data_IF_176954766402
#
_entry.id   IF_176954766402
#
_cell.length_a   1.000
_cell.length_b   1.000
_cell.length_c   1.000
_cell.angle_alpha   90.00
_cell.angle_beta   90.00
_cell.angle_gamma   90.00
#
_symmetry.space_group_name_H-M   'P 1'
#
loop_
_entity.id
_entity.type
_entity.pdbx_description
1 polymer ?
#
# COMPACT_ATOMS: atom_id res chain seq x y z
N UNK A 1 -22.53 1.08 26.34
CA UNK A 1 -22.91 2.31 25.22
C UNK A 1 -22.59 3.36 26.58
N UNK A 2 -23.04 3.58 27.43
CA UNK A 2 -22.47 4.93 28.79
C UNK A 2 -21.14 5.19 28.96
N UNK A 3 -20.51 3.75 29.26
CA UNK A 3 -19.29 3.53 29.51
C UNK A 3 -18.13 4.02 28.47
N UNK A 4 -18.59 4.05 27.58
CA UNK A 4 -18.00 3.90 25.37
C UNK A 4 -17.91 5.33 25.76
N UNK A 5 -18.96 6.09 25.42
CA UNK A 5 -18.68 7.68 25.62
C UNK A 5 -18.46 8.22 26.80
N UNK A 6 -18.42 7.89 28.10
CA UNK A 6 -17.36 8.41 29.20
C UNK A 6 -16.22 8.14 28.89
N UNK A 7 -15.56 7.17 28.47
CA UNK A 7 -14.03 7.43 27.86
C UNK A 7 -13.81 7.77 26.97
N UNK A 8 -14.38 7.84 25.79
CA UNK A 8 -14.16 8.37 24.74
C UNK A 8 -14.54 10.21 25.05
N UNK A 9 -15.20 10.85 26.09
CA UNK A 9 -14.72 12.27 26.77
C UNK A 9 -13.77 12.64 27.05
N UNK A 10 -13.75 11.22 28.38
CA UNK A 10 -12.25 11.88 29.16
C UNK A 10 -11.14 11.99 28.37
N UNK A 11 -10.97 10.98 27.32
CA UNK A 11 -9.82 10.95 26.29
C UNK A 11 -9.41 12.42 25.47
N UNK A 12 -10.21 12.94 25.48
CA UNK A 12 -10.48 14.40 24.37
C UNK A 12 -11.14 13.82 22.95
N UNK A 13 -11.23 12.41 23.10
CA UNK A 13 -12.07 12.16 21.25
C UNK A 13 -12.39 12.80 20.62
N UNK A 14 -13.61 12.89 21.28
CA UNK A 14 -14.90 14.07 20.95
C UNK A 14 -14.38 15.98 20.25
N UNK A 15 -13.02 16.20 21.02
CA UNK A 15 -12.51 17.22 20.80
C UNK A 15 -11.67 16.84 19.56
N UNK A 16 -11.05 15.54 19.30
CA UNK A 16 -10.04 15.45 17.69
C UNK A 16 -11.62 14.97 16.69
N UNK A 17 -12.48 15.20 16.82
CA UNK A 17 -13.63 14.12 15.95
C UNK A 17 -13.55 15.66 15.13
N UNK A 18 -13.47 17.28 15.34
CA UNK A 18 -13.89 18.26 13.89
C UNK A 18 -12.06 17.91 13.24
N UNK A 19 -11.26 17.69 13.43
CA UNK A 19 -10.14 17.63 13.39
C UNK A 19 -10.03 16.30 11.90
N UNK A 20 -10.78 15.46 12.10
CA UNK A 20 -10.86 14.15 11.58
C UNK A 20 -11.28 14.67 10.29
N UNK A 21 -12.80 15.60 10.04
CA UNK A 21 -13.26 15.78 9.71
C UNK A 21 -12.44 17.26 8.83
N UNK A 22 -11.51 17.70 8.85
CA UNK A 22 -10.47 19.02 8.12
C UNK A 22 -10.17 18.47 6.85
N UNK A 23 -9.80 17.19 6.94
CA UNK A 23 -9.30 16.81 5.70
C UNK A 23 -10.55 16.39 4.82
N UNK A 24 -11.82 16.78 4.75
CA UNK A 24 -12.81 16.62 3.74
C UNK A 24 -13.09 17.44 2.75
N UNK A 25 -12.79 18.88 3.11
CA UNK A 25 -12.41 19.60 1.82
C UNK A 25 -11.40 19.19 0.75
N UNK A 26 -10.40 18.16 1.32
CA UNK A 26 -9.13 17.87 0.28
C UNK A 26 -9.59 16.91 -0.58
N UNK A 27 -9.86 17.42 -2.13
CA UNK A 27 -9.95 16.43 -3.08
C UNK A 27 -9.59 15.15 -3.20
N UNK A 28 -8.42 14.94 -2.67
CA UNK A 28 -7.48 13.72 -2.63
C UNK A 28 -7.99 12.55 -1.35
N UNK A 29 -8.51 13.47 -0.14
CA UNK A 29 -9.12 12.21 0.49
C UNK A 29 -10.39 12.09 0.11
N UNK A 30 -11.15 12.49 -0.40
CA UNK A 30 -12.40 11.92 -1.33
C UNK A 30 -11.87 11.37 -2.06
N UNK A 31 -11.25 11.26 -3.10
CA UNK A 31 -10.35 10.34 -4.04
C UNK A 31 -10.01 9.45 -3.35
N UNK A 32 -9.34 9.36 -2.48
CA UNK A 32 -9.01 8.34 -1.46
C UNK A 32 -10.11 7.28 -1.00
N UNK A 33 -11.11 7.82 -0.76
CA UNK A 33 -12.36 7.20 -0.02
C UNK A 33 -13.21 6.08 -1.15
N UNK A 34 -13.21 6.90 -2.38
CA UNK A 34 -13.73 6.42 -3.69
C UNK A 34 -12.87 5.22 -3.90
N UNK A 35 -11.50 5.39 -3.93
CA UNK A 35 -10.58 4.47 -4.62
C UNK A 35 -10.87 3.28 -3.17
N UNK A 36 -10.60 3.27 -1.39
CA UNK A 36 -10.85 2.25 -1.56
C UNK A 36 -12.08 1.36 -1.53
N UNK A 37 -13.24 2.31 -1.68
CA UNK A 37 -14.72 1.93 -1.95
C UNK A 37 -14.59 1.12 -2.77
N UNK A 38 -13.86 1.36 -3.85
CA UNK A 38 -14.14 0.70 -5.19
C UNK A 38 -13.62 -1.07 -5.37
N UNK A 39 -12.18 -0.88 -4.30
CA UNK A 39 -11.26 -2.09 -4.54
C UNK A 39 -12.04 -2.80 -3.10
N UNK A 40 -12.59 -2.52 -1.74
CA UNK A 40 -13.07 -2.97 -1.17
C UNK A 40 -13.85 -4.74 -1.74
N UNK A 41 -14.74 -4.48 -3.23
CA UNK A 41 -15.49 -5.71 -3.29
C UNK A 41 -14.32 -6.88 -3.93
N UNK A 42 -13.60 -6.25 -4.72
CA UNK A 42 -12.34 -6.87 -5.17
C UNK A 42 -11.61 -7.85 -3.76
N UNK A 43 -11.43 -7.33 -2.97
CA UNK A 43 -10.79 -8.05 -1.58
C UNK A 43 -11.13 -8.93 -0.82
N UNK A 44 -12.70 -8.11 -0.93
CA UNK A 44 -13.70 -9.32 -0.07
C UNK A 44 -13.41 -10.51 -1.30
N UNK A 45 -14.15 -10.46 -2.27
CA UNK A 45 -14.24 -11.64 -3.18
C UNK A 45 -12.67 -12.53 -3.24
N UNK A 46 -12.03 -11.78 -3.11
CA UNK A 46 -10.33 -12.85 -2.77
C UNK A 46 -10.18 -13.00 -1.62
N UNK A 47 -10.74 -12.49 -0.96
CA UNK A 47 -10.39 -13.18 0.81
C UNK A 47 -11.39 -14.64 1.23
N UNK A 48 -12.88 -14.85 -0.01
CA UNK A 48 -13.39 -16.01 -0.08
C UNK A 48 -12.39 -17.26 -0.78
N UNK A 49 -12.30 -16.70 -2.16
CA UNK A 49 -11.28 -17.33 -3.18
C UNK A 49 -10.06 -16.66 -3.47
N UNK A 50 -9.05 -17.02 -2.75
CA UNK A 50 -7.65 -17.05 -2.32
C UNK A 50 -7.02 -17.38 -3.89
N UNK A 51 -7.40 -17.79 -4.99
CA UNK A 51 -6.65 -18.13 -6.13
C UNK A 51 -5.70 -17.77 -6.73
N UNK A 52 -5.22 -15.86 -6.07
CA UNK A 52 -4.83 -14.96 -6.56
C UNK A 52 -4.55 -14.13 -5.58
N UNK A 53 -3.11 -13.74 -4.98
CA UNK A 53 -2.73 -12.52 -4.18
C UNK A 53 -3.83 -11.29 -4.55
N UNK A 54 -4.22 -10.88 -3.85
CA UNK A 54 -4.79 -9.61 -4.58
C UNK A 54 -3.15 -8.80 -4.84
N UNK A 55 -3.84 -8.60 -6.18
CA UNK A 55 -2.86 -7.58 -6.25
C UNK A 55 -4.07 -5.95 -7.15
N UNK A 56 -4.00 -5.66 -6.35
CA UNK A 56 -4.62 -3.82 -6.65
C UNK A 56 -3.23 -3.18 -6.90
N UNK A 57 -1.95 -3.68 -6.98
CA UNK A 57 -1.29 -2.62 -6.92
C UNK A 57 -1.02 -1.39 -7.91
N UNK A 58 -2.08 -1.51 -8.80
CA UNK A 58 -2.43 -0.62 -9.74
C UNK A 58 -3.23 0.53 -9.52
N UNK A 59 -3.52 0.57 -7.91
CA UNK A 59 -4.19 1.73 -7.79
C UNK A 59 -3.59 3.10 -7.43
N UNK A 60 -4.00 3.62 -8.70
CA UNK A 60 -3.16 5.00 -8.47
C UNK A 60 -4.49 6.27 -7.84
N UNK A 61 -4.66 6.95 -7.71
CA UNK A 61 -5.78 7.41 -6.49
C UNK A 61 -6.95 7.85 -7.77
N UNK A 62 -8.23 8.17 -7.47
CA UNK A 62 -9.54 8.30 -8.14
C UNK A 62 -9.24 9.91 -7.74
N UNK A 63 -9.38 10.49 -9.21
CA UNK A 63 -9.13 11.84 -9.24
C UNK A 63 -10.36 12.92 -9.61
N UNK A 64 -10.25 13.31 -8.55
CA UNK A 64 -11.32 14.66 -8.46
C UNK A 64 -10.73 15.70 -9.35
N UNK A 65 -11.40 16.17 -10.30
CA UNK A 65 -10.90 16.96 -11.09
C UNK A 65 -11.14 18.52 -10.49
N UNK A 66 -10.78 19.43 -10.59
CA UNK A 66 -10.19 20.93 -10.29
C UNK A 66 -11.82 21.67 -10.26
N UNK A 67 -12.65 21.86 -9.17
CA UNK A 67 -14.18 22.52 -9.25
C UNK A 67 -14.85 21.34 -9.79
N UNK A 68 -15.02 20.96 -9.48
CA UNK A 68 -16.19 19.28 -9.43
C UNK A 68 -16.44 19.25 -8.25
N UNK A 69 -17.67 18.86 -8.24
CA UNK A 69 -18.45 18.54 -7.44
C UNK A 69 -17.82 17.01 -6.72
N UNK A 70 -18.23 16.86 -5.55
CA UNK A 70 -17.73 15.61 -4.74
C UNK A 70 -18.73 13.88 -4.99
N UNK A 71 -19.95 14.24 -6.04
CA UNK A 71 -20.58 13.50 -6.37
C UNK A 71 -20.31 13.60 -7.43
N UNK A 72 -19.58 14.09 -8.79
CA UNK A 72 -19.57 14.27 -10.30
C UNK A 72 -18.24 13.54 -10.67
N UNK A 73 -17.69 12.55 -9.86
CA UNK A 73 -16.62 11.70 -9.70
C UNK A 73 -17.08 11.16 -11.14
N UNK A 74 -15.85 11.34 -12.06
CA UNK A 74 -16.06 10.24 -13.44
C UNK A 74 -15.40 8.93 -13.24
N UNK A 75 -15.09 8.24 -12.77
CA UNK A 75 -15.06 6.72 -11.93
C UNK A 75 -16.68 6.43 -11.53
N UNK A 76 -17.27 5.88 -12.32
CA UNK A 76 -19.08 5.81 -12.14
C UNK A 76 -19.09 4.34 -10.90
N UNK A 77 -17.73 2.92 -11.07
CA UNK A 77 -17.55 2.10 -10.72
C UNK A 77 -17.10 2.59 -8.91
N UNK A 78 -16.22 3.23 -8.62
CA UNK A 78 -16.26 4.09 -7.52
C UNK A 78 -17.18 4.39 -6.82
N UNK A 79 -18.23 5.27 -7.58
CA UNK A 79 -19.45 5.55 -6.87
C UNK A 79 -20.33 4.34 -6.76
N UNK A 80 -20.62 3.65 -7.77
CA UNK A 80 -21.48 2.62 -7.15
C UNK A 80 -20.97 1.84 -6.12
N UNK A 81 -19.26 1.63 -6.30
CA UNK A 81 -19.16 0.99 -4.89
C UNK A 81 -18.79 1.38 -3.68
N UNK A 82 -19.11 2.82 -3.63
CA UNK A 82 -18.83 3.55 -2.18
C UNK A 82 -20.51 3.56 -2.04
N UNK A 83 -21.58 3.51 -2.87
CA UNK A 83 -23.57 3.64 -2.69
C UNK A 83 -23.08 2.49 -2.15
N UNK A 84 -22.63 1.06 -2.79
CA UNK A 84 -23.02 -0.33 -2.76
C UNK A 84 -22.48 -0.87 -0.84
N UNK A 85 -21.18 0.62 -0.88
CA UNK A 85 -20.19 0.17 0.33
C UNK A 85 -21.21 0.46 1.81
N UNK A 86 -22.33 1.99 1.20
CA UNK A 86 -23.02 2.38 2.24
C UNK A 86 -24.35 1.37 2.33
N UNK A 87 -24.68 0.94 1.90
CA UNK A 87 -26.08 0.20 1.14
C UNK A 87 -25.63 -1.14 2.76
N UNK A 88 -24.26 -1.69 1.87
CA UNK A 88 -23.99 -3.23 3.30
C UNK A 88 -23.71 -2.49 4.53
N UNK A 89 -23.17 -1.33 4.92
CA UNK A 89 -23.31 -0.83 6.41
C UNK A 89 -25.02 -1.08 6.26
N UNK A 90 -25.49 0.02 5.97
CA UNK A 90 -27.11 -0.18 6.25
C UNK A 90 -27.70 -1.73 6.58
N UNK A 91 -27.31 -2.64 5.59
CA UNK A 91 -28.13 -3.91 5.68
C UNK A 91 -27.28 -4.45 7.15
N UNK A 92 -25.74 -4.76 7.08
CA UNK A 92 -25.39 -5.34 8.24
C UNK A 92 -26.16 -4.56 9.40
N UNK A 93 -26.10 -3.42 9.68
CA UNK A 93 -27.27 -3.28 11.20
C UNK A 93 -28.20 -3.41 10.89
N UNK A 94 -29.05 -3.68 10.16
CA UNK A 94 -30.44 -4.47 10.02
C UNK A 94 -30.82 -5.31 10.29
N UNK A 95 -29.44 -6.67 10.28
CA UNK A 95 -29.08 -7.86 10.71
C UNK A 95 -29.31 -7.76 11.52
N UNK A 96 -28.32 -6.83 12.22
CA UNK A 96 -28.03 -6.93 13.75
C UNK A 96 -29.46 -6.95 14.48
N UNK A 97 -30.37 -6.19 14.16
CA UNK A 97 -31.51 -5.97 15.25
C UNK A 97 -32.72 -7.29 14.97
N UNK A 98 -31.91 -8.10 14.25
CA UNK A 98 -33.24 -9.39 14.15
C UNK A 98 -32.68 -10.41 14.69
N UNK A 99 -33.51 -11.43 15.25
CA UNK A 99 -33.16 -11.90 16.29
C UNK A 99 -32.30 -13.55 15.35
N UNK A 100 -32.69 -13.52 15.04
CA UNK A 100 -32.16 -15.18 13.31
C UNK A 100 -31.12 -14.72 12.75
N UNK A 101 -30.31 -13.56 12.50
CA UNK A 101 -29.26 -12.63 11.88
C UNK A 101 -28.64 -12.24 12.45
N UNK A 102 -28.59 -11.57 13.99
CA UNK A 102 -28.01 -11.16 14.55
C UNK A 102 -26.41 -11.56 14.74
N UNK A 103 -25.77 -13.03 15.05
CA UNK A 103 -24.24 -12.97 15.14
C UNK A 103 -23.70 -12.68 13.51
N UNK A 104 -24.22 -12.99 12.56
CA UNK A 104 -24.04 -12.88 10.67
C UNK A 104 -24.40 -11.24 10.64
N UNK A 105 -25.22 -10.57 11.02
CA UNK A 105 -25.54 -9.11 11.32
C UNK A 105 -23.92 -8.18 11.52
N UNK A 106 -23.54 -8.96 12.93
CA UNK A 106 -22.47 -8.56 13.58
C UNK A 106 -21.34 -8.31 12.68
N UNK A 107 -20.87 -9.66 12.47
CA UNK A 107 -19.54 -10.34 11.90
C UNK A 107 -19.66 -8.93 10.16
N UNK A 108 -20.84 -9.21 9.84
CA UNK A 108 -21.17 -8.57 8.22
C UNK A 108 -20.82 -6.48 8.63
N UNK A 109 -21.19 -5.97 9.88
CA UNK A 109 -20.85 -4.98 10.57
C UNK A 109 -19.45 -4.44 10.91
N UNK A 110 -18.75 -5.50 11.35
CA UNK A 110 -17.26 -5.25 12.16
C UNK A 110 -16.34 -5.67 11.06
N UNK A 111 -16.98 -6.37 9.98
CA UNK A 111 -15.91 -6.51 8.76
C UNK A 111 -16.24 -5.23 8.08
N UNK A 112 -17.41 -4.58 7.29
CA UNK A 112 -17.95 -3.23 6.85
C UNK A 112 -16.97 -2.19 7.65
N UNK A 113 -17.20 -2.32 8.97
CA UNK A 113 -16.87 -0.97 10.33
C UNK A 113 -15.40 -0.80 9.83
N UNK A 114 -14.38 -1.63 9.77
CA UNK A 114 -13.23 -1.82 9.51
C UNK A 114 -12.39 -1.22 8.38
N UNK A 115 -12.98 -1.47 7.36
CA UNK A 115 -12.80 -0.77 6.17
C UNK A 115 -13.17 0.66 6.09
N UNK A 116 -14.80 0.74 6.60
CA UNK A 116 -15.23 2.03 6.55
C UNK A 116 -14.21 2.91 7.61
N UNK A 117 -13.90 2.60 8.68
CA UNK A 117 -12.65 3.61 9.66
C UNK A 117 -11.82 3.80 9.47
N UNK A 118 -11.09 2.91 8.08
CA UNK A 118 -10.00 2.86 7.22
C UNK A 118 -9.66 4.61 6.46
N UNK A 119 -10.93 4.61 6.15
CA UNK A 119 -11.57 5.75 5.01
C UNK A 119 -10.34 6.80 5.91
N UNK A 120 -10.73 7.14 6.98
CA UNK A 120 -10.48 8.85 8.09
C UNK A 120 -8.88 8.81 8.16
N UNK A 121 -7.73 7.59 7.82
CA UNK A 121 -6.78 7.57 8.07
C UNK A 121 -5.89 7.06 6.62
N UNK A 122 -5.37 8.56 6.26
CA UNK A 122 -4.35 8.86 5.11
C UNK A 122 -3.04 7.94 5.74
N UNK A 123 -2.77 6.72 6.19
CA UNK A 123 -1.72 5.64 5.79
C UNK A 123 -1.34 5.60 4.53
N UNK A 124 -0.19 5.70 4.73
CA UNK A 124 0.62 5.35 3.45
C UNK A 124 1.23 4.08 3.32
N UNK A 125 0.63 3.47 4.08
CA UNK A 125 0.30 1.77 3.70
C UNK A 125 -0.47 1.79 2.64
N UNK A 126 0.12 1.87 1.66
CA UNK A 126 -0.95 1.71 -0.19
C UNK A 126 -1.81 0.70 -0.16
N UNK A 127 -0.66 -0.56 0.28
CA UNK A 127 -1.09 -2.00 0.10
C UNK A 127 -2.91 -2.20 0.76
N UNK A 128 -3.97 -2.38 -0.38
CA UNK A 128 -5.03 -2.58 0.43
C UNK A 128 -5.32 -4.20 0.84
N UNK A 129 -4.80 -4.78 0.83
CA UNK A 129 -4.15 -6.22 1.27
C UNK A 129 -3.85 -5.93 2.75
N UNK A 130 -2.84 -5.07 2.75
CA UNK A 130 -2.87 -4.95 4.74
C UNK A 130 -4.51 -4.08 5.56
N UNK A 131 -4.90 -3.56 4.35
CA UNK A 131 -6.11 -2.91 5.12
C UNK A 131 -6.93 -4.10 5.48
N UNK A 132 -6.94 -4.75 5.44
CA UNK A 132 -8.54 -6.43 4.82
C UNK A 132 -8.08 -7.60 5.99
N UNK A 133 -6.78 -7.49 6.16
CA UNK A 133 -6.40 -8.44 7.56
C UNK A 133 -7.02 -8.49 8.63
N UNK A 134 -7.32 -7.30 9.52
CA UNK A 134 -7.67 -7.00 10.58
C UNK A 134 -9.84 -7.12 10.32
N UNK A 135 -10.09 -7.34 9.55
CA UNK A 135 -11.41 -7.72 8.65
C UNK A 135 -11.95 -9.03 8.29
N UNK A 136 -10.95 -9.68 8.16
CA UNK A 136 -10.74 -11.00 7.59
C UNK A 136 -10.94 -12.16 8.71
N UNK A 137 -10.77 -12.01 9.65
CA UNK A 137 -11.48 -12.85 11.08
C UNK A 137 -13.19 -12.50 10.96
N UNK A 138 -13.75 -11.60 10.79
CA UNK A 138 -15.10 -11.12 10.79
C UNK A 138 -16.04 -12.16 9.68
N UNK A 139 -15.41 -11.44 8.55
CA UNK A 139 -15.56 -12.31 7.29
C UNK A 139 -15.79 -13.60 7.26
N UNK A 140 -14.71 -14.22 7.61
CA UNK A 140 -14.85 -15.76 7.21
C UNK A 140 -15.70 -15.91 8.61
N UNK A 141 -15.87 -15.58 9.58
CA UNK A 141 -16.49 -16.14 10.95
C UNK A 141 -18.16 -15.81 10.79
N UNK A 142 -18.66 -14.55 9.63
CA UNK A 142 -19.94 -14.82 9.39
C UNK A 142 -20.22 -15.35 7.90
N UNK A 143 -19.04 -16.02 7.16
CA UNK A 143 -19.56 -16.56 6.20
C UNK A 143 -19.17 -18.19 6.67
N UNK A 144 -18.73 -18.50 8.20
CA UNK A 144 -19.03 -19.82 8.58
C UNK A 144 -20.50 -20.45 9.07
N UNK A 145 -21.51 -18.71 9.67
CA UNK A 145 -22.42 -18.82 10.32
C UNK A 145 -23.12 -19.36 8.72
N UNK A 146 -23.14 -18.55 7.89
CA UNK A 146 -24.00 -18.48 6.42
C UNK A 146 -23.94 -19.91 5.91
N UNK A 147 -22.08 -20.43 5.51
CA UNK A 147 -22.68 -21.64 5.07
C UNK A 147 -23.02 -22.83 5.78
N UNK A 148 -23.11 -22.80 7.45
CA UNK A 148 -23.73 -23.49 8.04
C UNK A 148 -24.83 -23.74 8.52
N UNK A 149 -25.49 -22.73 8.23
CA UNK A 149 -27.48 -22.06 8.03
C UNK A 149 -27.82 -22.86 6.29
N UNK A 150 -26.91 -22.46 5.73
CA UNK A 150 -26.81 -22.87 4.21
C UNK A 150 -27.35 -24.46 4.12
N UNK A 151 -25.99 -25.29 4.85
CA UNK A 151 -25.50 -26.60 4.90
C UNK A 151 -26.69 -27.14 5.83
N UNK A 152 -27.25 -26.71 6.66
CA UNK A 152 -28.36 -27.54 7.18
C UNK A 152 -30.07 -27.69 6.93
N UNK A 153 -29.77 -26.47 6.08
CA UNK A 153 -30.82 -26.47 5.42
C UNK A 153 -31.18 -27.22 3.60
N UNK A 154 -30.37 -27.94 3.32
CA UNK A 154 -29.91 -28.95 2.48
C UNK A 154 -29.52 -29.90 2.86
N UNK A 155 -29.47 -30.39 4.22
CA UNK A 155 -28.34 -31.88 4.52
C UNK A 155 -28.73 -32.29 5.73
N UNK A 156 -29.23 -33.09 6.17
CA UNK A 156 -29.31 -33.53 7.36
C UNK A 156 -27.98 -33.73 8.34
N UNK A 157 -26.77 -33.92 7.10
CA UNK A 157 -25.19 -34.19 7.54
C UNK A 157 -24.30 -32.85 8.87
N UNK A 158 -23.64 -33.26 9.23
CA UNK A 158 -23.25 -32.59 10.23
C UNK A 158 -23.03 -30.93 9.77
N UNK A 159 -22.57 -30.12 10.22
CA UNK A 159 -22.65 -28.79 9.72
C UNK A 159 -21.09 -28.57 9.95
N UNK A 160 -20.24 -29.50 10.56
CA UNK A 160 -18.65 -29.80 11.02
C UNK A 160 -18.33 -29.65 9.41
N UNK A 161 -18.97 -30.67 8.61
CA UNK A 161 -18.59 -31.11 7.54
C UNK A 161 -17.56 -30.27 6.48
N UNK A 162 -18.78 -29.00 6.24
CA UNK A 162 -17.67 -27.79 5.01
C UNK A 162 -16.91 -27.09 5.91
N UNK A 163 -16.95 -27.11 6.99
CA UNK A 163 -16.05 -26.77 8.09
C UNK A 163 -14.58 -27.40 7.98
N UNK A 164 -14.47 -28.68 8.24
CA UNK A 164 -13.60 -29.80 7.60
C UNK A 164 -12.42 -29.58 6.76
N UNK A 165 -13.45 -29.60 5.80
CA UNK A 165 -13.31 -29.44 4.01
C UNK A 165 -12.53 -28.52 3.77
N UNK A 166 -12.75 -27.30 4.23
CA UNK A 166 -12.47 -25.71 4.14
C UNK A 166 -10.92 -25.75 4.87
N UNK A 167 -11.13 -26.50 6.03
CA UNK A 167 -9.73 -26.40 6.59
C UNK A 167 -8.58 -27.31 6.22
N UNK A 168 -8.91 -29.17 5.83
CA UNK A 168 -8.31 -29.31 4.59
C UNK A 168 -7.02 -28.73 3.33
N UNK A 169 -8.31 -27.77 2.57
CA UNK A 169 -7.97 -27.27 1.19
C UNK A 169 -6.78 -25.89 1.90
N UNK A 170 -7.35 -25.34 2.92
CA UNK A 170 -6.30 -24.55 3.29
C UNK A 170 -5.63 -24.72 4.03
N UNK A 171 -5.16 -25.81 4.57
CA UNK A 171 -3.57 -26.28 5.13
C UNK A 171 -3.10 -26.89 3.44
N UNK A 172 -3.64 -27.51 2.90
CA UNK A 172 -3.15 -27.67 1.37
C UNK A 172 -2.53 -26.68 0.88
N UNK A 173 -3.19 -25.66 0.81
CA UNK A 173 -2.81 -24.59 0.35
C UNK A 173 -2.02 -23.59 0.89
N UNK A 174 -2.11 -23.39 1.95
CA UNK A 174 -0.77 -22.96 3.07
C UNK A 174 0.66 -23.74 3.00
N UNK A 175 0.60 -24.93 2.97
CA UNK A 175 1.76 -25.70 2.61
C UNK A 175 2.29 -25.77 1.33
N UNK A 176 1.34 -25.63 -0.04
CA UNK A 176 1.81 -25.52 -1.44
C UNK A 176 2.73 -23.55 -0.75
N UNK A 177 1.92 -22.78 -0.68
CA UNK A 177 2.64 -21.44 -0.39
C UNK A 177 3.75 -21.50 0.50
N UNK A 178 4.11 -21.99 1.57
CA UNK A 178 5.35 -22.04 2.31
C UNK A 178 6.76 -22.68 1.92
N UNK A 179 6.60 -23.24 0.91
CA UNK A 179 8.37 -23.42 0.14
C UNK A 179 8.04 -21.91 -0.59
N UNK A 180 7.56 -21.84 -1.53
CA UNK A 180 7.66 -20.46 -1.92
C UNK A 180 7.90 -19.33 -1.14
N UNK A 181 8.05 -19.37 0.20
CA UNK A 181 8.22 -18.14 1.17
C UNK A 181 9.74 -17.99 1.40
N UNK A 182 10.13 -19.27 1.34
CA UNK A 182 11.78 -19.76 1.82
C UNK A 182 13.02 -19.61 0.86
N UNK A 183 12.64 -18.95 -0.82
CA UNK A 183 13.27 -18.39 -1.06
C UNK A 183 12.56 -17.49 -1.68
N UNK A 184 13.62 -15.86 -1.79
CA UNK A 184 12.63 -14.60 -1.97
C UNK A 184 12.88 -14.45 -3.28
N UNK A 185 13.90 -14.80 -4.52
CA UNK A 185 14.09 -15.13 -6.23
C UNK A 185 12.69 -16.06 -6.08
N UNK A 186 12.76 -17.22 -5.98
CA UNK A 186 11.32 -17.53 -6.72
C UNK A 186 10.09 -17.06 -6.14
N UNK A 187 10.03 -16.21 -4.97
CA UNK A 187 8.86 -15.48 -3.99
C UNK A 187 8.35 -14.29 -5.13
N UNK A 188 9.66 -13.93 -5.70
CA UNK A 188 9.52 -12.49 -5.73
C UNK A 188 9.16 -12.91 -7.73
N UNK A 189 9.90 -13.52 -8.42
CA UNK A 189 9.53 -14.30 -9.45
C UNK A 189 7.83 -14.70 -10.17
N UNK A 190 7.57 -15.23 -8.85
CA UNK A 190 5.94 -15.98 -8.61
C UNK A 190 5.23 -14.45 -8.82
N UNK A 191 5.74 -13.22 -7.70
CA UNK A 191 4.95 -12.61 -7.67
C UNK A 191 4.78 -11.32 -9.25
N UNK A 192 6.04 -11.32 -9.72
CA UNK A 192 6.02 -10.64 -10.68
C UNK A 192 5.13 -11.12 -12.38
N UNK A 193 5.51 -12.44 -12.15
CA UNK A 193 4.64 -13.67 -13.30
C UNK A 193 3.03 -13.22 -12.49
N UNK A 194 2.38 -13.13 -11.47
CA UNK A 194 1.00 -12.97 -11.35
C UNK A 194 0.52 -11.49 -11.12
N UNK A 195 1.85 -10.32 -11.38
CA UNK A 195 1.36 -9.36 -10.89
C UNK A 195 2.53 -8.10 -11.87
N UNK A 196 2.78 -8.31 -13.04
CA UNK A 196 4.02 -8.10 -13.76
C UNK A 196 4.16 -6.57 -13.68
N UNK A 197 2.85 -5.47 -12.72
CA UNK A 197 3.81 -3.72 -12.33
C UNK A 197 4.14 -3.96 -10.96
N UNK A 198 4.34 -4.79 -10.96
CA UNK A 198 4.78 -4.91 -8.87
C UNK A 198 6.02 -4.62 -8.63
N UNK A 199 6.16 -3.42 -9.06
CA UNK A 199 7.31 -2.29 -8.69
C UNK A 199 8.35 -2.97 -7.33
N UNK A 200 6.98 -2.79 -6.23
CA UNK A 200 7.89 -3.21 -4.38
C UNK A 200 8.33 -4.58 -4.81
N UNK A 201 8.02 -5.69 -6.12
CA UNK A 201 9.11 -6.88 -5.96
C UNK A 201 10.53 -6.72 -6.08
N UNK A 202 11.00 -5.70 -7.32
CA UNK A 202 12.12 -5.76 -7.50
C UNK A 202 12.69 -4.51 -6.45
N UNK A 203 12.08 -3.85 -5.91
CA UNK A 203 12.67 -2.95 -4.85
C UNK A 203 12.99 -3.58 -3.77
N UNK A 204 11.99 -4.56 -3.47
CA UNK A 204 12.61 -5.80 -2.09
C UNK A 204 13.73 -6.55 -2.24
N UNK A 205 13.96 -6.87 -3.60
CA UNK A 205 15.76 -7.17 -4.18
C UNK A 205 16.32 -6.45 -4.25
N UNK A 206 16.25 -4.82 -4.35
CA UNK A 206 16.98 -3.86 -4.24
C UNK A 206 17.99 -3.74 -2.81
N UNK A 207 17.00 -3.22 -1.97
CA UNK A 207 16.76 -3.66 -0.16
C UNK A 207 17.80 -4.60 0.05
N UNK A 208 17.60 -6.22 -0.11
CA UNK A 208 18.03 -7.39 0.28
C UNK A 208 19.39 -7.50 -0.53
N UNK A 209 20.03 -6.84 -2.03
CA UNK A 209 20.83 -7.14 -2.37
C UNK A 209 21.96 -5.82 -1.80
N UNK A 210 21.39 -5.00 -1.26
CA UNK A 210 22.24 -3.65 -1.16
C UNK A 210 22.52 -3.62 0.08
N UNK A 211 21.75 -4.91 1.13
CA UNK A 211 22.16 -5.30 2.47
C UNK A 211 23.40 -6.08 2.20
N UNK A 212 23.58 -6.96 1.29
CA UNK A 212 24.44 -7.73 0.90
C UNK A 212 25.86 -7.47 0.79
N UNK A 213 25.61 -6.41 -0.17
CA UNK A 213 26.88 -5.82 -1.07
C UNK A 213 26.85 -6.02 -2.44
N UNK A 214 26.03 -6.50 -2.87
CA UNK A 214 25.36 -7.35 -4.34
C UNK A 214 25.21 -6.32 -5.56
N UNK A 215 25.91 -5.42 -5.47
CA UNK A 215 25.97 -4.29 -6.19
C UNK A 215 25.39 -4.58 -7.86
N UNK A 216 26.08 -5.32 -8.54
CA UNK A 216 25.96 -6.25 -9.55
C UNK A 216 24.89 -6.62 -9.84
N UNK A 217 24.05 -7.17 -8.75
CA UNK A 217 22.66 -7.81 -9.08
C UNK A 217 21.74 -6.59 -9.16
N UNK A 218 21.71 -5.57 -8.23
CA UNK A 218 21.01 -4.38 -8.67
C UNK A 218 20.88 -3.86 -9.83
N UNK A 219 22.37 -3.16 -10.57
CA UNK A 219 22.65 -2.47 -11.80
C UNK A 219 21.85 -3.82 -13.15
N UNK A 220 22.17 -5.02 -12.86
CA UNK A 220 21.38 -6.23 -14.06
C UNK A 220 19.99 -5.98 -13.56
N UNK A 221 19.20 -5.80 -12.83
CA UNK A 221 17.98 -5.90 -12.80
C UNK A 221 17.77 -4.48 -12.94
N UNK A 222 17.92 -3.46 -12.58
CA UNK A 222 17.59 -1.87 -13.25
C UNK A 222 17.94 -2.10 -14.77
N UNK A 223 18.48 -2.61 -15.20
CA UNK A 223 18.35 -2.33 -16.61
C UNK A 223 17.59 -3.43 -17.62
N UNK A 224 17.67 -5.02 -17.11
CA UNK A 224 16.79 -6.46 -17.80
C UNK A 224 15.64 -6.15 -17.88
N UNK A 225 15.04 -6.19 -16.08
CA UNK A 225 14.01 -6.05 -15.34
C UNK A 225 13.13 -4.88 -14.95
N UNK A 226 13.73 -4.12 -14.67
CA UNK A 226 12.82 -3.11 -14.15
C UNK A 226 12.02 -2.15 -15.58
N UNK A 227 13.10 -2.31 -16.88
CA UNK A 227 11.73 -1.33 -18.06
C UNK A 227 10.47 -2.18 -18.56
N UNK A 228 10.68 -4.15 -18.43
CA UNK A 228 9.63 -4.55 -18.16
C UNK A 228 8.61 -4.07 -17.73
N UNK A 229 8.86 -4.16 -16.37
CA UNK A 229 7.61 -3.71 -15.48
C UNK A 229 7.15 -2.31 -15.28
N UNK A 230 7.96 -1.14 -15.88
CA UNK A 230 7.79 0.04 -15.91
C UNK A 230 6.72 0.31 -17.41
N UNK A 231 7.65 -1.02 -18.28
CA UNK A 231 6.39 -0.42 -19.65
C UNK A 231 5.19 -1.37 -19.32
N UNK A 232 4.95 -2.10 -18.41
CA UNK A 232 3.82 -2.90 -18.49
C UNK A 232 2.78 -1.94 -17.57
N UNK A 233 3.58 -1.15 -16.62
CA UNK A 233 2.69 -0.12 -15.46
C UNK A 233 2.22 0.63 -16.49
N UNK A 234 2.95 1.15 -17.11
CA UNK A 234 2.50 2.49 -18.19
C UNK A 234 1.89 2.21 -19.50
N UNK A 235 1.47 0.70 -19.70
CA UNK A 235 0.53 0.50 -20.65
C UNK A 235 -0.74 0.17 -20.42
N UNK A 236 -0.97 -0.35 -18.79
CA UNK A 236 -2.07 -0.97 -18.19
C UNK A 236 -2.76 0.80 -17.84
N UNK A 237 -2.12 1.62 -17.25
CA UNK A 237 -2.43 2.86 -16.41
C UNK A 237 -2.86 4.08 -18.21
N UNK A 238 -2.62 3.56 -19.51
CA UNK A 238 -3.23 4.33 -20.43
C UNK A 238 -4.50 3.24 -20.61
N UNK A 239 -5.07 2.14 -20.48
CA UNK A 239 -6.25 1.61 -20.50
C UNK A 239 -6.95 1.45 -19.15
N UNK A 240 -7.14 2.41 -18.71
CA UNK A 240 -7.40 2.80 -17.01
C UNK A 240 -8.58 4.04 -17.34
N UNK A 241 -9.86 3.78 -17.32
CA UNK A 241 -10.27 5.35 -17.51
C UNK A 241 -11.21 5.01 -16.21
N UNK A 242 -11.18 6.38 -15.34
CA UNK A 242 -10.45 7.67 -16.03
C UNK A 242 -8.84 7.68 -15.59
N UNK A 243 -8.65 8.52 -16.78
CA UNK A 243 -6.89 8.36 -15.96
C UNK A 243 -6.44 8.99 -14.59
N UNK A 244 -5.44 8.12 -14.23
CA UNK A 244 -5.37 7.99 -12.93
C UNK A 244 -3.84 8.69 -12.93
N UNK A 245 -3.61 9.21 -11.55
CA UNK A 245 -2.11 10.26 -10.79
C UNK A 245 -0.95 9.71 -11.16
N UNK A 246 0.13 9.30 -12.54
CA UNK A 246 1.60 9.34 -12.24
C UNK A 246 2.45 9.29 -10.92
N UNK A 247 2.22 11.01 -10.30
CA UNK A 247 3.00 11.53 -9.38
C UNK A 247 2.54 10.47 -7.74
N UNK A 248 1.63 10.18 -7.93
CA UNK A 248 1.47 9.62 -6.66
C UNK A 248 1.04 8.44 -6.04
N UNK A 249 1.28 7.29 -5.31
CA UNK A 249 0.80 6.21 -5.16
C UNK A 249 2.83 5.35 -5.49
N UNK A 250 1.96 3.77 -4.90
CA UNK A 250 3.27 2.72 -5.29
C UNK A 250 3.92 2.72 -6.11
N UNK A 251 3.74 3.00 -7.12
CA UNK A 251 5.02 3.03 -8.29
C UNK A 251 5.57 4.11 -8.07
N UNK A 252 5.43 5.31 -8.08
CA UNK A 252 6.26 6.59 -7.77
C UNK A 252 6.86 6.28 -6.59
N UNK A 253 6.19 5.83 -5.65
CA UNK A 253 7.51 5.69 -4.53
C UNK A 253 8.41 4.38 -4.78
N UNK A 254 8.11 3.00 -5.56
CA UNK A 254 9.29 2.61 -6.41
C UNK A 254 10.14 3.15 -7.45
N UNK A 255 9.42 3.53 -7.95
CA UNK A 255 10.69 4.28 -8.71
C UNK A 255 11.59 5.12 -8.64
N UNK A 256 11.46 5.93 -7.39
CA UNK A 256 12.20 6.42 -6.59
C UNK A 256 13.41 5.80 -5.88
N UNK A 257 12.56 4.79 -5.00
CA UNK A 257 13.32 3.68 -4.50
C UNK A 257 14.63 2.88 -5.01
N UNK A 258 13.78 2.01 -6.51
CA UNK A 258 14.63 1.51 -6.60
C UNK A 258 15.59 2.23 -7.61
N UNK A 259 15.50 3.87 -8.37
CA UNK A 259 16.63 4.44 -9.04
C UNK A 259 17.23 4.72 -8.33
N UNK A 260 17.13 5.46 -6.84
CA UNK A 260 17.93 5.65 -5.89
C UNK A 260 19.22 4.52 -5.69
N UNK A 261 18.61 3.28 -5.25
CA UNK A 261 19.60 1.80 -4.74
C UNK A 261 20.58 1.79 -6.29
N UNK A 262 19.90 1.91 -7.03
CA UNK A 262 20.47 2.17 -8.62
C UNK A 262 21.37 2.95 -8.75
N UNK A 263 21.47 4.26 -8.54
CA UNK A 263 22.50 4.63 -8.44
C UNK A 263 23.53 4.45 -7.59
N UNK A 264 22.82 4.34 -5.75
CA UNK A 264 23.67 3.78 -5.04
C UNK A 264 24.82 2.88 -5.60
N UNK A 265 23.86 1.57 -6.31
CA UNK A 265 25.16 0.86 -6.79
C UNK A 265 26.20 0.75 -7.86
N UNK A 266 25.77 2.20 -8.21
CA UNK A 266 26.43 2.86 -9.64
C UNK A 266 27.76 3.23 -9.02
N UNK A 267 26.96 4.10 -7.74
CA UNK A 267 28.50 4.99 -6.95
C UNK A 267 29.30 3.52 -6.65
N UNK A 268 28.93 2.56 -5.91
CA UNK A 268 29.62 1.46 -5.50
C UNK A 268 30.62 0.86 -6.70
N UNK A 269 30.30 0.75 -8.03
CA UNK A 269 30.89 -0.25 -9.04
C UNK A 269 31.52 0.72 -9.89
N UNK A 270 30.91 1.57 -10.11
CA UNK A 270 31.55 2.27 -11.03
C UNK A 270 32.85 3.83 -10.29
N UNK A 271 31.53 5.06 -10.21
CA UNK A 271 31.94 6.49 -9.83
C UNK A 271 30.96 6.76 -9.02
N UNK A 272 30.80 7.58 -8.29
CA UNK A 272 30.31 8.50 -7.69
C UNK A 272 29.07 9.52 -8.42
N UNK A 273 30.49 10.12 -9.60
CA UNK A 273 29.60 10.90 -10.15
C UNK A 273 28.50 10.39 -11.19
N UNK A 274 28.66 9.40 -11.42
CA UNK A 274 27.37 8.65 -12.44
C UNK A 274 26.59 8.79 -11.36
N UNK A 275 26.82 8.13 -10.53
CA UNK A 275 25.38 7.90 -9.63
C UNK A 275 24.36 9.77 -9.35
N UNK A 276 25.78 10.71 -9.32
CA UNK A 276 24.74 11.40 -9.21
C UNK A 276 24.37 12.16 -10.34
N UNK A 277 24.67 11.80 -11.73
CA UNK A 277 24.09 12.18 -12.89
C UNK A 277 22.99 11.60 -12.79
N UNK A 278 22.80 10.04 -12.56
CA UNK A 278 21.61 9.41 -12.47
C UNK A 278 20.36 10.20 -11.23
N UNK A 279 20.76 10.62 -9.89
CA UNK A 279 19.93 11.53 -8.95
C UNK A 279 19.49 12.43 -9.59
N UNK A 280 20.42 12.94 -10.23
CA UNK A 280 20.06 14.66 -10.98
C UNK A 280 18.72 14.26 -12.22
N UNK A 281 18.86 13.13 -13.06
CA UNK A 281 17.52 12.92 -14.11
C UNK A 281 16.32 12.39 -13.02
N UNK A 282 16.49 11.34 -11.80
CA UNK A 282 15.14 11.36 -11.10
C UNK A 282 14.32 12.55 -10.65
N UNK A 283 15.56 13.44 -10.21
CA UNK A 283 15.13 15.11 -9.98
C UNK A 283 14.52 15.56 -11.12
N UNK A 284 14.67 15.78 -12.29
CA UNK A 284 14.33 16.37 -12.74
C UNK A 284 12.50 15.82 -12.80
N UNK A 285 12.70 13.85 -13.19
CA UNK A 285 11.47 13.60 -13.49
C UNK A 285 10.68 13.52 -12.08
N UNK A 286 11.12 13.63 -11.52
CA UNK A 286 10.35 14.29 -10.28
C UNK A 286 9.00 15.56 -10.54
N UNK A 287 10.33 16.53 -10.18
CA UNK A 287 9.58 17.83 -10.40
C UNK A 287 8.63 17.95 -11.63
N UNK A 288 9.07 17.41 -13.20
CA UNK A 288 8.96 17.41 -13.87
C UNK A 288 7.02 16.40 -13.91
N UNK A 289 6.99 15.82 -13.26
CA UNK A 289 5.60 15.25 -12.72
C UNK A 289 4.65 15.94 -11.49
N UNK A 290 5.77 17.12 -11.11
CA UNK A 290 4.83 17.85 -10.21
C UNK A 290 4.48 17.54 -8.72
N UNK A 291 6.02 16.87 -8.18
CA UNK A 291 6.11 16.27 -6.90
C UNK A 291 6.73 17.87 -6.19
N UNK A 292 5.99 18.09 -5.32
CA UNK A 292 6.53 18.97 -4.40
C UNK A 292 7.40 18.27 -3.39
N UNK A 293 8.48 19.26 -2.82
CA UNK A 293 9.72 18.57 -1.86
C UNK A 293 8.98 19.04 -1.27
N UNK A 294 8.66 20.06 -0.80
CA UNK A 294 8.14 21.09 0.85
C UNK A 294 6.56 20.62 1.20
N UNK A 295 5.84 19.87 0.54
CA UNK A 295 4.23 18.96 0.24
C UNK A 295 4.25 17.92 1.33
N UNK A 296 3.08 18.12 2.06
CA UNK A 296 3.17 16.62 2.91
C UNK A 296 2.68 15.50 2.17
N UNK A 297 2.30 16.05 0.93
CA UNK A 297 1.75 14.63 0.08
C UNK A 297 2.78 13.84 -0.62
N UNK A 298 4.10 14.51 -0.59
CA UNK A 298 5.52 13.60 -0.95
C UNK A 298 6.37 13.19 -0.66
N UNK A 299 6.26 13.75 0.89
CA UNK A 299 7.26 14.07 1.53
C UNK A 299 8.27 12.27 2.11
N UNK A 300 7.56 11.00 2.17
CA UNK A 300 7.94 10.55 2.12
C UNK A 300 9.16 9.93 0.70
N UNK A 301 8.21 10.16 -0.31
CA UNK A 301 9.06 9.77 -1.94
C UNK A 301 10.14 10.94 -1.66
N UNK A 302 10.22 11.90 -1.54
CA UNK A 302 11.40 13.22 -1.19
C UNK A 302 12.63 12.52 -0.59
N UNK A 303 12.07 11.89 0.78
CA UNK A 303 13.04 11.33 1.97
C UNK A 303 13.72 10.43 1.39
N UNK A 304 13.68 9.17 0.45
CA UNK A 304 13.55 8.21 -0.05
C UNK A 304 14.83 8.66 -0.88
N UNK A 305 14.96 9.73 -1.92
CA UNK A 305 15.56 10.34 -2.55
C UNK A 305 16.56 10.85 -2.14
N UNK A 306 16.32 11.60 -1.25
CA UNK A 306 17.26 12.87 -0.82
C UNK A 306 18.47 11.59 0.42
N UNK A 307 17.93 10.55 0.91
CA UNK A 307 18.34 9.57 1.67
C UNK A 307 19.64 8.78 0.74
N UNK A 308 19.37 8.06 -0.48
CA UNK A 308 19.96 7.60 -1.41
C UNK A 308 21.12 8.90 -1.83
N UNK A 309 21.30 10.17 -2.22
CA UNK A 309 21.30 10.91 -2.78
C UNK A 309 22.37 11.37 -1.41
N UNK A 310 22.24 11.43 -0.56
CA UNK A 310 23.43 12.09 0.79
C UNK A 310 24.41 10.91 0.63
N UNK A 311 24.03 9.36 0.48
CA UNK A 311 25.07 8.46 0.81
C UNK A 311 26.37 7.97 -0.72
N UNK A 312 25.42 8.70 -1.83
CA UNK A 312 26.38 8.78 -2.74
C UNK A 312 27.38 10.07 -2.65
N UNK A 313 26.91 11.08 -2.03
CA UNK A 313 27.01 12.59 -1.89
C UNK A 313 28.53 12.21 -1.03
N UNK A 314 28.83 11.35 0.11
CA UNK A 314 29.17 10.57 1.42
C UNK A 314 30.22 10.03 0.31
N UNK A 315 30.01 8.75 -0.37
CA UNK A 315 30.97 8.27 -1.10
C UNK A 315 32.06 8.87 -2.30
N UNK A 316 31.46 10.35 -3.22
CA UNK A 316 32.25 11.37 -3.71
C UNK A 316 33.02 12.20 -2.39
N UNK A 317 33.30 12.00 -1.50
CA UNK A 317 33.68 12.66 -0.22
C UNK A 317 33.22 14.39 0.36
N UNK A 318 31.87 14.62 -0.41
CA UNK A 318 31.38 15.58 -0.42
C UNK A 318 30.62 15.83 0.84
N UNK A 319 31.15 15.81 1.91
CA UNK A 319 30.67 15.44 3.20
C UNK A 319 29.52 16.70 3.82
N UNK A 320 29.96 17.92 3.64
CA UNK A 320 29.15 18.87 3.95
C UNK A 320 27.36 18.97 3.09
N UNK A 321 27.50 18.51 1.84
CA UNK A 321 26.63 18.41 0.88
C UNK A 321 25.89 17.11 1.27
N UNK A 322 26.20 16.05 1.67
CA UNK A 322 25.81 14.93 2.05
C UNK A 322 24.75 15.26 3.44
N UNK A 323 25.71 15.59 4.17
CA UNK A 323 24.88 16.18 5.92
C UNK A 323 23.40 17.27 5.88
N UNK A 324 23.94 18.24 5.05
CA UNK A 324 22.85 19.20 4.41
C UNK A 324 21.55 18.44 3.41
N UNK A 325 21.99 17.47 2.24
CA UNK A 325 20.94 16.65 2.00
C UNK A 325 20.07 15.92 2.98
N UNK A 326 21.11 14.94 4.05
CA UNK A 326 20.33 13.70 5.03
C UNK A 326 19.37 14.45 5.54
N UNK A 327 19.39 15.94 6.14
CA UNK A 327 18.60 16.82 6.90
C UNK A 327 17.39 16.92 6.21
N UNK A 328 17.11 16.91 5.17
CA UNK A 328 15.96 17.00 4.28
C UNK A 328 15.35 15.58 3.99
N UNK A 329 15.97 14.11 4.74
CA UNK A 329 15.25 13.54 4.34
C UNK A 329 14.57 12.90 6.10
N UNK A 330 13.30 11.99 5.49
CA UNK A 330 12.48 12.06 6.71
C UNK A 330 13.24 10.80 8.50
N UNK A 331 13.39 11.69 9.02
CA UNK A 331 14.24 11.04 10.10
C UNK A 331 13.63 10.04 10.50
N UNK A 332 13.99 8.91 10.32
CA UNK A 332 13.97 7.14 11.19
C UNK A 332 15.19 7.09 11.63
N UNK A 333 14.83 5.78 12.90
CA UNK A 333 16.28 5.72 13.76
C UNK A 333 17.18 5.39 12.83
N UNK A 334 17.32 4.72 11.70
CA UNK A 334 18.82 4.21 10.97
C UNK A 334 18.73 5.13 10.44
N UNK A 335 18.19 6.57 9.76
CA UNK A 335 18.83 7.24 9.17
C UNK A 335 19.72 8.82 10.04
N UNK A 336 19.45 8.32 11.47
CA UNK A 336 19.88 9.23 12.27
C UNK A 336 21.39 8.20 12.82
N UNK A 337 21.33 7.28 12.26
CA UNK A 337 22.82 6.72 12.24
C UNK A 337 23.85 7.31 11.19
N UNK A 338 23.29 6.89 10.09
CA UNK A 338 23.81 7.69 9.33
C UNK A 338 24.33 9.48 9.13
N UNK A 339 23.26 10.01 9.61
CA UNK A 339 23.22 11.16 10.08
C UNK A 339 24.33 11.67 11.27
N UNK A 340 24.41 11.09 11.95
CA UNK A 340 25.95 10.73 12.71
C UNK A 340 27.04 10.49 12.38
N UNK A 341 26.99 9.26 11.64
CA UNK A 341 28.39 9.24 10.53
C UNK A 341 28.55 10.49 9.67
N UNK A 342 28.05 10.73 9.36
CA UNK A 342 28.41 12.07 8.05
C UNK A 342 28.52 13.23 8.85
N UNK A 343 28.31 13.46 9.86
CA UNK A 343 28.49 14.98 10.77
C UNK A 343 30.07 14.83 11.29
N UNK A 344 30.32 13.51 11.81
CA UNK A 344 31.62 12.99 12.11
C UNK A 344 32.72 13.31 11.27
N UNK A 345 32.41 12.89 10.03
CA UNK A 345 32.86 12.93 8.80
C UNK A 345 33.30 14.06 8.49
N UNK A 346 32.34 15.25 8.55
CA UNK A 346 32.35 16.36 7.78
C UNK A 346 33.22 17.19 9.02
N UNK A 347 33.12 16.87 10.29
CA UNK A 347 34.19 17.42 11.48
C UNK A 347 35.29 17.36 11.25
N UNK A 348 35.99 16.16 11.18
CA UNK A 348 37.27 15.74 10.98
C UNK A 348 37.65 16.17 9.47
N UNK A 349 37.53 16.83 8.58
CA UNK A 349 38.07 17.42 7.27
C UNK A 349 38.09 19.50 7.89
#
# INVERSE_FOLDING_TARGET
MIALCGVMFLTGFFDKIPSLFDRWAEPRFIGHAYTVSRVFYEFAWRSVIPVHLSADHHIAETLIPPGVSYWAIPDKIAVFSAISFLVLAGVSVFLMWWEKTRFFGVCLFLYVATILFRVFYFIPEFMPEYRIYPGLPWFCLGAAILLAAIWQSITEASPRIPVIILLGIFIVLSAKRSFLWHDLDSLLADVLKQYPAQARAIWGLHERDALRGDWQKIIQRQNKEWPEVKNFFLSELQHQAPVRELPTGHFAMAEVGLTGQYALALAHVKNPMIALREMQQLEMLMRQLGMDSKGNTNRNIWGYYFHDKALILEMAGKYEEAFETLKLAEITDERQRDLKRIEKLSAQR
#
